data_IF_833875177243
#
_entry.id   IF_833875177243
#
_cell.length_a   1.000
_cell.length_b   1.000
_cell.length_c   1.000
_cell.angle_alpha   90.00
_cell.angle_beta   90.00
_cell.angle_gamma   90.00
#
_symmetry.space_group_name_H-M   'P 1'
#
loop_
_entity.id
_entity.type
_entity.pdbx_description
1 polymer ?
#
# COMPACT_ATOMS: atom_id res chain seq x y z
N UNK A 1 -8.36 -8.01 -16.57
CA UNK A 1 -7.77 -6.58 -15.17
C UNK A 1 -8.93 -5.50 -15.59
N UNK A 2 -9.78 -5.43 -14.23
CA UNK A 2 -10.83 -4.96 -14.19
C UNK A 2 -10.17 -4.04 -13.34
N UNK A 3 -10.57 -2.38 -12.98
CA UNK A 3 -9.94 -0.98 -12.79
C UNK A 3 -11.17 -0.41 -12.03
N UNK A 4 -10.62 -0.01 -10.97
CA UNK A 4 -11.42 0.77 -10.37
C UNK A 4 -10.91 2.79 -9.65
N UNK A 5 -11.78 3.64 -9.63
CA UNK A 5 -10.84 4.76 -9.27
C UNK A 5 -12.19 5.68 -8.38
N UNK A 6 -11.69 6.72 -7.99
CA UNK A 6 -12.22 7.78 -7.22
C UNK A 6 -12.83 9.08 -7.49
N UNK A 7 -13.70 9.86 -7.46
CA UNK A 7 -13.73 10.70 -7.08
C UNK A 7 -14.34 11.43 -5.59
N UNK A 8 -13.72 12.24 -4.90
CA UNK A 8 -13.90 12.78 -4.05
C UNK A 8 -15.12 13.86 -3.79
N UNK A 9 -16.22 13.62 -3.44
CA UNK A 9 -16.97 14.97 -3.43
C UNK A 9 -18.60 14.37 -2.95
N UNK A 10 -18.88 15.24 -1.62
CA UNK A 10 -20.08 15.09 -1.25
C UNK A 10 -21.25 13.93 -1.06
N UNK A 11 -21.25 13.33 0.07
CA UNK A 11 -22.12 11.94 0.09
C UNK A 11 -20.72 10.61 -0.19
N UNK A 12 -20.77 10.01 0.38
CA UNK A 12 -20.01 8.72 0.91
C UNK A 12 -19.85 8.38 -0.72
N UNK A 13 -18.98 8.47 -1.59
CA UNK A 13 -19.14 7.78 -3.12
C UNK A 13 -18.60 6.37 -2.91
N UNK A 14 -19.36 5.56 -3.50
CA UNK A 14 -19.07 4.10 -3.50
C UNK A 14 -17.59 3.97 -3.84
N UNK A 15 -17.06 2.67 -2.71
CA UNK A 15 -15.55 2.73 -3.47
C UNK A 15 -15.58 2.22 -4.77
N UNK A 16 -14.58 2.12 -5.53
CA UNK A 16 -14.29 1.99 -6.59
C UNK A 16 -12.76 0.96 -6.80
N UNK A 17 -12.50 0.15 -6.97
CA UNK A 17 -11.69 -1.01 -6.87
C UNK A 17 -10.55 -1.46 -8.53
N UNK A 18 -9.51 -2.10 -8.43
CA UNK A 18 -8.82 -2.68 -9.29
C UNK A 18 -8.65 -4.43 -8.58
N UNK A 19 -9.23 -5.34 -9.27
CA UNK A 19 -8.60 -6.47 -9.12
C UNK A 19 -7.61 -7.01 -10.15
N UNK A 20 -6.64 -6.89 -10.14
CA UNK A 20 -5.18 -7.62 -11.05
C UNK A 20 -4.79 -8.53 -10.58
N UNK A 21 -4.50 -9.70 -11.24
CA UNK A 21 -3.62 -11.00 -11.06
C UNK A 21 -2.13 -10.67 -11.78
N UNK A 22 -1.50 -9.90 -11.26
CA UNK A 22 0.19 -10.18 -11.28
C UNK A 22 0.88 -11.58 -11.47
N UNK A 23 0.78 -11.73 -13.21
CA UNK A 23 1.80 -13.37 -13.28
C UNK A 23 3.09 -13.30 -12.97
N UNK A 24 4.03 -13.35 -12.17
CA UNK A 24 5.27 -13.11 -12.00
C UNK A 24 5.74 -14.49 -12.26
N UNK A 25 5.52 -15.76 -12.00
CA UNK A 25 6.18 -16.61 -12.58
C UNK A 25 5.17 -17.90 -12.72
N UNK A 26 5.55 -18.99 -13.39
CA UNK A 26 5.08 -20.44 -13.61
C UNK A 26 4.78 -20.76 -12.12
N UNK A 27 4.06 -21.23 -11.22
CA UNK A 27 4.16 -22.15 -10.07
C UNK A 27 4.19 -21.34 -9.00
N UNK A 28 4.09 -19.73 -8.86
CA UNK A 28 4.20 -19.27 -7.92
C UNK A 28 2.77 -18.86 -7.83
N UNK A 29 1.98 -18.53 -6.64
CA UNK A 29 0.33 -18.27 -6.26
C UNK A 29 0.80 -16.71 -5.68
N UNK A 30 0.39 -15.69 -7.16
CA UNK A 30 1.05 -14.31 -6.73
C UNK A 30 -0.65 -13.75 -5.57
N UNK A 31 0.33 -12.79 -4.87
CA UNK A 31 -0.88 -12.40 -3.49
C UNK A 31 -1.58 -11.82 -4.81
N UNK A 32 -2.66 -11.70 -4.41
CA UNK A 32 -3.75 -10.83 -5.69
C UNK A 32 -3.79 -9.37 -5.37
N UNK A 33 -3.43 -8.53 -5.85
CA UNK A 33 -2.89 -6.96 -6.17
C UNK A 33 -4.40 -6.42 -6.27
N UNK A 34 -4.96 -5.63 -5.27
CA UNK A 34 -6.38 -5.40 -5.05
C UNK A 34 -5.64 -3.54 -5.23
N UNK A 35 -5.99 -2.92 -6.49
CA UNK A 35 -5.94 -1.48 -6.19
C UNK A 35 -7.13 -0.16 -6.35
N UNK A 36 -6.75 0.71 -5.43
CA UNK A 36 -7.33 1.17 -5.21
C UNK A 36 -7.03 2.65 -6.20
N UNK A 37 -8.22 3.32 -6.90
CA UNK A 37 -8.41 3.78 -7.58
C UNK A 37 -8.19 5.38 -7.20
N UNK A 38 -7.21 6.19 -7.69
CA UNK A 38 -6.71 7.61 -6.98
C UNK A 38 -5.42 7.52 -5.80
N UNK A 39 -4.65 8.58 -5.83
CA UNK A 39 -3.47 8.67 -4.81
C UNK A 39 -3.60 9.87 -4.61
N UNK A 40 -3.08 10.34 -3.50
CA UNK A 40 -2.95 11.42 -2.40
C UNK A 40 -1.70 12.28 -3.13
N UNK A 41 -0.88 11.34 -3.37
CA UNK A 41 0.57 11.87 -4.36
C UNK A 41 -0.05 12.41 -5.94
N UNK A 42 0.90 13.23 -6.65
CA UNK A 42 1.15 12.98 -7.75
C UNK A 42 2.22 13.02 -8.11
N UNK A 43 2.87 12.24 -8.01
CA UNK A 43 4.24 11.04 -8.74
C UNK A 43 4.64 11.71 -10.11
N UNK A 44 5.01 12.17 -10.09
CA UNK A 44 5.64 12.46 -11.90
C UNK A 44 6.22 11.27 -13.05
N UNK A 45 6.67 10.08 -12.00
CA UNK A 45 7.08 8.70 -12.18
C UNK A 45 6.22 7.61 -12.06
N UNK A 46 4.78 7.84 -12.01
CA UNK A 46 3.74 6.59 -11.44
C UNK A 46 3.51 5.98 -12.25
N UNK A 47 4.28 4.66 -12.44
CA UNK A 47 3.92 3.53 -13.33
C UNK A 47 2.30 3.20 -13.25
N UNK A 48 1.60 3.68 -12.40
CA UNK A 48 0.21 3.30 -12.52
C UNK A 48 -0.77 4.46 -12.52
N UNK A 49 0.51 5.45 -13.49
CA UNK A 49 -0.71 6.95 -13.45
C UNK A 49 -2.29 6.88 -13.97
N UNK A 50 -2.82 5.94 -14.75
CA UNK A 50 -4.05 5.67 -15.14
C UNK A 50 -4.67 5.35 -13.97
N UNK A 51 -4.02 4.64 -12.82
CA UNK A 51 -5.36 4.61 -11.36
C UNK A 51 -5.01 5.50 -10.81
N UNK A 52 -3.50 5.90 -10.34
CA UNK A 52 -3.62 7.30 -9.39
C UNK A 52 -4.66 8.07 -10.32
N UNK A 53 -4.50 8.90 -11.02
CA UNK A 53 -5.50 10.04 -11.56
C UNK A 53 -6.76 9.57 -11.93
N UNK A 54 -7.31 8.16 -11.54
CA UNK A 54 -9.19 7.75 -11.24
C UNK A 54 -9.29 7.85 -12.65
N UNK A 55 -8.22 7.72 -13.89
CA UNK A 55 -8.90 7.59 -15.29
C UNK A 55 -9.92 5.93 -15.30
N UNK A 56 -9.92 5.05 -14.60
CA UNK A 56 -10.01 4.07 -14.63
C UNK A 56 -10.46 3.14 -13.49
N UNK A 57 -11.50 1.65 -13.68
CA UNK A 57 -11.99 1.54 -12.44
C UNK A 57 -13.58 1.50 -12.55
N UNK A 58 -14.21 0.46 -11.89
CA UNK A 58 -15.27 0.03 -11.47
C UNK A 58 -16.05 0.37 -10.17
N UNK A 59 -17.07 0.86 -9.71
CA UNK A 59 -17.56 1.02 -8.58
C UNK A 59 -17.98 -0.18 -7.60
N UNK A 60 -18.06 -0.32 -6.63
CA UNK A 60 -18.31 -1.63 -6.28
C UNK A 60 -19.21 -0.88 -4.84
N UNK A 61 -20.00 -1.50 -4.33
CA UNK A 61 -20.45 -1.36 -2.69
C UNK A 61 -19.34 -2.27 -1.92
N UNK A 62 -19.31 -1.87 -0.53
CA UNK A 62 -19.25 -2.52 0.74
C UNK A 62 -19.21 -3.87 0.81
N UNK A 63 -20.62 -4.16 0.87
CA UNK A 63 -21.02 -5.31 0.53
C UNK A 63 -20.42 -6.29 -0.72
N UNK A 64 -20.23 -5.86 -1.84
CA UNK A 64 -19.43 -6.72 -2.94
C UNK A 64 -18.15 -6.59 -2.77
N UNK A 65 -17.70 -5.63 -2.08
CA UNK A 65 -15.50 -5.35 -1.54
C UNK A 65 -15.98 -6.60 -0.50
N UNK A 66 -17.07 -7.15 0.34
CA UNK A 66 -16.70 -7.85 1.25
C UNK A 66 -16.60 -9.48 0.73
N UNK A 67 -17.57 -9.49 -0.68
CA UNK A 67 -17.73 -10.97 -0.99
C UNK A 67 -16.22 -10.83 -2.14
N UNK A 68 -15.60 -10.14 -2.84
CA UNK A 68 -14.33 -10.38 -3.44
C UNK A 68 -13.40 -10.59 -2.75
N UNK A 69 -13.09 -10.19 -1.44
CA UNK A 69 -12.46 -10.44 -0.07
C UNK A 69 -12.46 -12.25 -0.30
N UNK A 70 -13.58 -12.73 0.27
CA UNK A 70 -14.04 -13.99 0.22
C UNK A 70 -13.82 -14.95 -0.93
N UNK A 71 -14.29 -14.57 -2.05
CA UNK A 71 -13.40 -14.75 -3.87
C UNK A 71 -12.23 -15.05 -3.72
N UNK A 72 -11.61 -14.65 -3.14
CA UNK A 72 -9.79 -13.90 -3.52
C UNK A 72 -9.50 -15.46 -2.58
N UNK A 73 -10.08 -15.76 -0.86
CA UNK A 73 -10.06 -16.62 -0.31
C UNK A 73 -10.22 -18.14 -1.12
N UNK A 74 -11.37 -18.28 -1.47
CA UNK A 74 -11.89 -19.43 -2.21
C UNK A 74 -11.23 -19.62 -3.20
N UNK A 75 -10.38 -18.87 -4.07
CA UNK A 75 -9.51 -19.21 -5.32
C UNK A 75 -8.14 -19.55 -4.48
N UNK A 76 -7.52 -19.49 -3.26
CA UNK A 76 -6.36 -19.85 -2.87
C UNK A 76 -6.22 -18.65 -3.09
N UNK A 77 -5.85 -17.37 -2.70
CA UNK A 77 -5.09 -16.45 -2.55
C UNK A 77 -4.15 -16.72 -1.02
N UNK A 78 -2.69 -16.25 -1.09
CA UNK A 78 -2.43 -16.21 0.38
C UNK A 78 -2.09 -14.81 1.33
N UNK A 79 -2.95 -13.82 0.82
CA UNK A 79 -3.53 -12.96 1.18
C UNK A 79 -4.06 -11.66 0.56
N UNK A 80 -4.64 -11.04 0.95
CA UNK A 80 -5.28 -9.86 0.47
C UNK A 80 -4.57 -8.38 0.29
N UNK A 81 -3.77 -8.07 -0.97
CA UNK A 81 -3.11 -6.60 -0.62
C UNK A 81 -3.71 -5.92 -1.24
N UNK A 82 -3.96 -4.63 -0.07
CA UNK A 82 -4.49 -2.97 -0.67
C UNK A 82 -3.64 -2.07 -1.45
N UNK A 83 -3.87 -2.11 -2.01
CA UNK A 83 -2.98 -0.93 -3.19
C UNK A 83 -3.42 0.18 -3.25
N UNK A 84 -2.74 1.34 -2.85
CA UNK A 84 -3.27 2.72 -2.47
C UNK A 84 -4.68 2.99 -1.71
N UNK A 85 -4.75 2.29 -0.67
CA UNK A 85 -5.99 1.97 -0.34
C UNK A 85 -6.60 3.57 0.69
N UNK A 86 -5.36 4.47 0.90
CA UNK A 86 -5.62 5.24 1.69
C UNK A 86 -7.36 6.12 1.89
N UNK A 87 -7.82 6.74 1.06
CA UNK A 87 -8.70 7.21 0.61
C UNK A 87 -10.52 6.50 1.08
N UNK A 88 -10.11 4.89 1.42
CA UNK A 88 -11.56 4.35 1.16
C UNK A 88 -11.07 3.24 2.69
N UNK A 89 -9.94 3.87 3.66
CA UNK A 89 -10.45 3.23 4.53
C UNK A 89 -11.11 2.75 5.88
N UNK A 90 -12.01 3.78 5.28
CA UNK A 90 -13.55 3.51 6.47
C UNK A 90 -14.39 2.12 5.65
N UNK A 91 -14.62 2.40 4.69
CA UNK A 91 -14.99 1.64 3.50
C UNK A 91 -14.53 0.45 3.54
N UNK A 92 -13.39 0.13 3.28
CA UNK A 92 -12.64 -1.55 3.78
C UNK A 92 -12.52 -1.78 5.07
N UNK A 93 -13.05 -0.86 6.04
CA UNK A 93 -12.82 -1.83 7.67
C UNK A 93 -14.30 -2.39 7.48
N UNK A 94 -15.33 -1.86 6.76
CA UNK A 94 -16.38 -2.10 6.88
C UNK A 94 -16.88 -3.49 5.95
N UNK A 95 -15.95 -3.48 4.90
CA UNK A 95 -15.63 -4.65 3.85
C UNK A 95 -14.94 -5.86 4.86
N UNK A 96 -14.14 -5.53 5.59
CA UNK A 96 -13.12 -6.71 6.15
C UNK A 96 -14.37 -7.02 7.56
N UNK A 97 -14.86 -6.21 8.23
CA UNK A 97 -15.84 -6.47 9.25
C UNK A 97 -16.77 -7.56 8.71
N UNK A 98 -17.47 -7.20 7.43
CA UNK A 98 -18.42 -7.99 6.96
C UNK A 98 -18.22 -9.45 6.16
N UNK A 99 -16.42 -9.25 5.74
CA UNK A 99 -15.62 -10.45 5.58
C UNK A 99 -15.62 -11.45 6.50
N UNK A 100 -14.68 -11.04 7.56
CA UNK A 100 -14.38 -11.55 8.68
C UNK A 100 -15.92 -12.65 9.54
N UNK A 101 -16.98 -11.73 9.79
CA UNK A 101 -18.14 -12.38 9.76
C UNK A 101 -18.38 -13.62 8.97
N UNK A 102 -18.13 -14.47 7.75
CA UNK A 102 -18.20 -14.81 7.14
C UNK A 102 -17.25 -15.84 6.56
N UNK A 103 -16.24 -15.58 7.78
CA UNK A 103 -15.18 -16.49 7.47
C UNK A 103 -13.67 -16.04 7.12
N UNK A 104 -13.52 -14.86 6.36
CA UNK A 104 -12.31 -14.39 6.07
C UNK A 104 -11.08 -14.10 7.29
N UNK A 105 -10.56 -15.29 6.91
CA UNK A 105 -8.80 -15.27 7.76
C UNK A 105 -7.88 -15.01 7.02
N UNK A 106 -7.63 -14.67 5.71
CA UNK A 106 -6.26 -14.37 4.85
C UNK A 106 -5.68 -13.33 5.95
N UNK A 107 -3.91 -13.09 5.70
CA UNK A 107 -3.54 -11.51 5.69
C UNK A 107 -4.34 -11.05 5.36
N UNK A 108 -4.23 -9.57 5.56
CA UNK A 108 -4.39 -8.50 5.25
C UNK A 108 -3.14 -7.37 4.92
N UNK A 109 -2.47 -7.29 3.69
CA UNK A 109 -1.58 -6.23 3.16
C UNK A 109 -1.83 -4.98 2.69
N UNK A 110 -1.49 -3.64 3.48
CA UNK A 110 -1.80 -2.39 3.33
C UNK A 110 -0.50 -1.95 2.54
N UNK A 111 -0.92 -1.94 1.05
CA UNK A 111 0.40 -1.25 0.15
C UNK A 111 0.24 0.62 0.07
N UNK A 112 0.76 1.51 0.89
CA UNK A 112 0.55 3.00 0.26
C UNK A 112 1.86 3.28 0.02
N UNK A 113 1.72 4.35 -0.30
CA UNK A 113 2.71 5.37 -0.79
C UNK A 113 3.51 6.03 0.81
N UNK A 114 2.90 5.60 1.68
CA UNK A 114 3.54 5.85 3.02
C UNK A 114 3.12 7.98 3.68
N UNK A 115 2.60 8.16 2.23
CA UNK A 115 2.05 9.33 2.85
C UNK A 115 0.17 9.80 3.68
N UNK A 116 0.08 8.97 4.59
CA UNK A 116 -0.46 8.96 5.47
C UNK A 116 -1.03 9.42 6.79
N UNK A 117 -2.16 9.66 7.26
CA UNK A 117 -2.19 10.28 8.39
C UNK A 117 -2.45 9.25 9.48
N UNK A 118 -1.56 9.92 10.63
CA UNK A 118 -1.42 8.64 11.41
C UNK A 118 -2.83 8.45 12.24
N UNK A 119 -3.93 9.43 12.56
CA UNK A 119 -5.35 9.14 12.81
C UNK A 119 -5.71 7.89 11.95
N UNK A 120 -5.78 8.16 10.75
CA UNK A 120 -6.25 7.04 10.01
C UNK A 120 -5.87 5.83 9.85
N UNK A 121 -4.68 5.76 10.62
CA UNK A 121 -3.51 4.51 10.28
C UNK A 121 -4.50 3.87 11.62
N UNK A 122 -4.51 4.65 12.83
CA UNK A 122 -4.87 4.11 14.32
C UNK A 122 -6.05 3.24 14.08
N UNK A 123 -7.01 3.86 12.87
CA UNK A 123 -8.56 3.05 12.99
C UNK A 123 -8.01 1.75 12.12
N UNK A 124 -7.03 1.26 11.70
CA UNK A 124 -6.59 0.04 10.59
C UNK A 124 -5.91 -0.78 11.82
N UNK A 125 -5.83 -0.42 13.25
CA UNK A 125 -5.08 -1.22 14.10
C UNK A 125 -6.05 -2.79 14.16
N UNK A 126 -5.57 -3.34 14.26
CA UNK A 126 -6.29 -5.08 14.61
C UNK A 126 -6.46 -5.36 13.28
N UNK A 127 -6.83 -4.49 11.83
CA UNK A 127 -6.84 -5.28 10.93
C UNK A 127 -5.92 -5.29 9.97
N UNK A 128 -4.93 -4.42 9.65
CA UNK A 128 -3.98 -5.42 8.84
C UNK A 128 -2.66 -5.79 9.87
N UNK A 129 -2.21 -6.86 8.98
CA UNK A 129 -1.23 -7.87 9.33
C UNK A 129 0.34 -7.29 8.89
N UNK A 130 0.26 -6.59 7.92
CA UNK A 130 1.43 -5.93 7.17
C UNK A 130 1.59 -4.71 6.62
N UNK A 131 2.13 -4.03 6.70
CA UNK A 131 2.24 -3.04 5.99
C UNK A 131 3.62 -2.76 4.87
N UNK A 132 3.27 -2.40 3.89
CA UNK A 132 4.25 -1.71 2.49
C UNK A 132 4.05 -0.80 2.56
N UNK A 133 4.71 0.34 3.58
CA UNK A 133 5.03 1.73 2.77
C UNK A 133 5.79 1.47 2.00
N UNK A 134 6.26 2.91 1.27
CA UNK A 134 7.05 3.35 0.17
C UNK A 134 7.51 4.33 1.35
N UNK A 135 8.87 4.42 1.29
CA UNK A 135 9.63 6.06 2.03
C UNK A 135 10.48 6.54 0.66
N UNK A 136 9.93 7.58 0.06
CA UNK A 136 10.31 8.23 -0.99
C UNK A 136 11.49 8.95 -1.17
N UNK A 137 11.25 9.80 0.15
CA UNK A 137 12.17 11.27 0.07
C UNK A 137 12.45 11.57 2.02
N UNK A 138 13.75 12.19 2.21
CA UNK A 138 13.83 12.97 2.91
C UNK A 138 14.19 14.25 2.66
N UNK A 139 13.98 14.59 1.85
CA UNK A 139 14.64 15.96 1.25
C UNK A 139 13.04 16.63 1.05
N UNK A 140 12.25 17.86 1.51
CA UNK A 140 11.07 18.31 0.95
C UNK A 140 10.91 19.11 -0.38
N UNK A 141 12.21 19.55 -0.88
CA UNK A 141 12.33 20.29 -1.94
C UNK A 141 12.00 19.03 -2.97
N UNK A 142 12.41 17.60 -3.26
CA UNK A 142 12.13 16.57 -3.60
C UNK A 142 11.02 15.96 -3.92
N UNK A 143 10.68 15.99 -2.86
CA UNK A 143 8.84 15.57 -2.55
C UNK A 143 8.29 16.62 -3.03
N UNK A 144 8.28 17.83 -3.13
CA UNK A 144 7.44 18.77 -3.55
C UNK A 144 7.75 18.83 -5.53
N UNK A 145 8.79 18.25 -5.68
CA UNK A 145 9.31 18.64 -7.30
C UNK A 145 9.09 17.32 -7.83
N UNK A 146 8.73 16.14 -7.24
CA UNK A 146 8.61 15.06 -7.61
C UNK A 146 7.03 14.28 -7.34
N UNK A 147 6.58 14.74 -6.56
CA UNK A 147 5.25 14.23 -6.00
C UNK A 147 3.81 15.28 -5.57
N UNK A 148 4.46 16.45 -5.48
CA UNK A 148 3.63 17.38 -5.66
C UNK A 148 3.42 17.69 -3.73
N UNK A 149 3.94 17.28 -2.86
CA UNK A 149 4.01 17.12 -1.41
C UNK A 149 5.61 17.43 -0.77
N UNK A 150 5.19 18.70 -0.12
CA UNK A 150 6.46 19.49 0.13
C UNK A 150 6.48 18.94 1.68
N UNK A 151 5.76 18.71 2.55
CA UNK A 151 5.44 17.84 3.94
C UNK A 151 5.50 16.41 3.95
N UNK A 152 5.63 15.75 2.56
CA UNK A 152 6.11 14.01 2.76
C UNK A 152 6.73 13.86 3.53
N UNK A 153 8.37 13.89 3.81
CA UNK A 153 9.65 13.70 4.44
C UNK A 153 8.52 13.13 6.25
N UNK A 154 7.86 14.36 6.86
CA UNK A 154 7.29 14.29 8.30
C UNK A 154 6.23 13.40 8.23
N UNK A 155 5.17 13.33 7.23
CA UNK A 155 4.06 12.83 7.06
C UNK A 155 4.67 11.55 7.06
N UNK A 156 5.23 10.68 6.23
CA UNK A 156 5.62 9.76 6.19
C UNK A 156 6.52 9.21 7.43
N UNK A 157 7.19 10.17 8.26
CA UNK A 157 7.69 9.48 9.07
C UNK A 157 7.43 8.99 10.07
N UNK A 158 6.01 10.31 10.75
CA UNK A 158 5.13 10.02 11.59
C UNK A 158 4.06 8.33 11.01
N UNK A 159 3.88 8.67 9.75
CA UNK A 159 2.82 7.42 9.38
C UNK A 159 3.51 5.97 9.79
N UNK A 160 4.96 5.62 9.55
CA UNK A 160 5.66 4.82 9.61
C UNK A 160 5.88 4.26 11.55
N UNK A 161 6.03 5.33 11.83
CA UNK A 161 6.55 4.94 13.45
C UNK A 161 5.04 4.27 13.62
N UNK A 162 4.09 4.53 13.80
CA UNK A 162 2.71 4.36 13.53
C UNK A 162 2.38 3.00 12.98
N UNK A 163 2.76 2.66 11.94
CA UNK A 163 3.22 1.38 11.18
C UNK A 163 4.09 0.44 11.77
N UNK A 164 5.05 0.59 12.22
CA UNK A 164 6.11 -0.18 13.43
C UNK A 164 4.88 -0.50 14.65
N UNK A 165 4.46 0.46 15.31
CA UNK A 165 3.78 0.28 16.47
C UNK A 165 2.49 -0.65 16.54
N UNK A 166 2.21 -0.24 15.13
CA UNK A 166 1.25 -1.33 14.91
C UNK A 166 1.67 -3.16 14.82
N UNK A 167 2.56 -3.03 14.03
CA UNK A 167 3.03 -4.60 13.80
C UNK A 167 3.92 -5.11 14.49
N UNK A 168 4.67 -4.23 15.49
CA UNK A 168 5.59 -4.55 16.18
C UNK A 168 7.04 -5.53 15.55
N UNK A 169 7.90 -6.38 16.60
CA UNK A 169 8.61 -7.04 15.44
C UNK A 169 7.71 -8.06 14.53
N UNK A 170 9.23 -8.41 13.51
CA UNK A 170 8.32 -9.46 12.56
C UNK A 170 8.39 -10.81 13.12
N UNK A 171 6.70 -10.86 13.16
CA UNK A 171 6.31 -12.54 13.49
C UNK A 171 6.32 -13.56 12.02
N UNK A 172 6.81 -14.46 12.49
CA UNK A 172 6.99 -15.81 12.12
C UNK A 172 6.40 -17.07 12.26
N UNK A 173 5.52 -17.70 10.95
CA UNK A 173 4.77 -18.70 11.52
C UNK A 173 5.55 -20.44 11.56
N UNK A 174 5.01 -21.46 11.80
CA UNK A 174 5.89 -22.53 12.35
C UNK A 174 6.70 -23.00 10.62
N UNK A 175 6.24 -22.84 9.37
CA UNK A 175 6.81 -23.07 7.83
C UNK A 175 8.26 -21.91 7.93
N UNK A 176 8.44 -20.91 8.88
CA UNK A 176 9.26 -19.52 8.52
C UNK A 176 8.36 -18.65 7.48
N UNK A 177 7.36 -18.39 7.21
CA UNK A 177 5.91 -17.67 6.72
C UNK A 177 6.32 -16.14 7.88
N UNK A 178 6.69 -15.16 7.44
CA UNK A 178 6.26 -13.91 7.80
C UNK A 178 4.83 -13.76 7.83
N UNK A 179 3.98 -13.35 8.62
CA UNK A 179 3.09 -13.28 9.34
C UNK A 179 2.47 -11.90 9.74
N UNK A 180 3.45 -11.19 10.41
CA UNK A 180 3.08 -9.56 10.87
C UNK A 180 4.42 -9.20 10.94
N UNK A 181 4.48 -8.08 10.26
CA UNK A 181 5.39 -6.84 9.84
C UNK A 181 4.97 -6.14 8.87
N UNK A 182 6.28 -4.99 9.13
CA UNK A 182 6.43 -4.04 8.73
C UNK A 182 7.82 -4.00 7.71
N UNK A 183 7.16 -3.85 6.06
CA UNK A 183 8.28 -3.88 5.23
C UNK A 183 8.70 -2.38 4.43
N UNK A 184 8.90 -1.54 4.67
CA UNK A 184 9.64 -0.32 3.60
C UNK A 184 10.25 -0.18 2.59
N UNK A 185 9.39 0.25 1.79
CA UNK A 185 10.13 0.37 0.29
C UNK A 185 10.75 1.36 -0.28
N UNK A 186 11.91 1.28 -1.05
CA UNK A 186 12.50 2.46 -1.19
C UNK A 186 13.25 2.33 -2.97
N UNK A 187 12.57 3.61 -3.17
CA UNK A 187 12.96 2.95 -4.61
C UNK A 187 14.85 3.75 -4.88
N UNK A 188 15.55 2.59 -5.38
CA UNK A 188 16.54 2.74 -6.15
C UNK A 188 16.57 3.73 -8.10
N UNK A 189 16.26 4.65 -7.89
CA UNK A 189 16.68 5.40 -9.31
C UNK A 189 18.11 5.62 -9.29
N UNK A 190 18.30 5.42 -10.93
CA UNK A 190 19.74 5.13 -11.00
C UNK A 190 20.73 6.16 -10.91
N UNK A 191 20.20 7.63 -10.93
CA UNK A 191 20.73 8.97 -10.93
C UNK A 191 20.77 9.14 -9.74
N UNK A 192 20.63 8.82 -8.64
CA UNK A 192 20.08 8.90 -6.59
C UNK A 192 20.95 7.96 -5.59
N UNK A 193 21.87 7.55 -6.21
CA UNK A 193 22.33 6.51 -5.15
C UNK A 193 22.61 7.14 -3.83
N UNK A 194 22.94 8.39 -3.45
CA UNK A 194 23.27 9.18 -2.03
C UNK A 194 21.76 9.53 -1.83
N UNK A 195 20.72 9.79 -1.97
CA UNK A 195 19.53 9.71 -1.79
C UNK A 195 19.08 8.75 -1.08
N UNK A 196 19.24 7.46 -1.65
CA UNK A 196 18.86 5.93 -1.44
C UNK A 196 19.52 5.74 -0.20
N UNK A 197 20.81 6.31 -0.20
CA UNK A 197 21.92 5.66 0.54
C UNK A 197 21.44 6.47 2.27
N UNK A 198 20.84 7.38 1.83
CA UNK A 198 20.59 8.52 3.10
C UNK A 198 18.99 7.91 3.62
N UNK A 199 18.09 7.52 2.68
CA UNK A 199 17.16 7.02 3.32
C UNK A 199 17.22 5.64 4.18
N UNK A 200 18.01 4.56 3.41
CA UNK A 200 18.24 3.23 4.18
C UNK A 200 19.28 3.30 5.44
N UNK A 201 20.03 4.23 5.46
CA UNK A 201 21.05 4.72 6.82
C UNK A 201 19.88 5.65 7.51
N UNK A 202 19.08 6.07 7.55
CA UNK A 202 18.10 6.69 8.43
C UNK A 202 16.57 5.67 8.33
N UNK A 203 16.54 4.69 8.02
CA UNK A 203 15.86 3.68 8.59
C UNK A 203 16.33 2.86 9.54
N UNK A 204 17.33 2.07 8.88
CA UNK A 204 18.53 1.60 9.50
C UNK A 204 18.55 1.91 11.23
N UNK A 205 19.32 3.28 11.05
CA UNK A 205 19.55 3.83 12.31
C UNK A 205 17.78 4.13 13.34
N UNK A 206 16.74 4.38 12.92
CA UNK A 206 15.88 4.00 13.70
C UNK A 206 15.25 3.41 13.96
N UNK A 207 15.22 2.16 13.11
CA UNK A 207 14.51 1.20 13.38
C UNK A 207 14.67 -0.05 13.60
N UNK A 208 16.14 -0.45 13.21
CA UNK A 208 17.23 -1.58 12.79
C UNK A 208 16.40 -3.05 12.83
N UNK A 209 16.17 -3.59 13.31
CA UNK A 209 15.94 -5.25 13.02
C UNK A 209 14.00 -4.86 13.41
N UNK A 210 13.73 -4.07 13.60
CA UNK A 210 12.13 -4.10 13.69
C UNK A 210 11.63 -4.22 12.40
N UNK A 211 12.13 -3.62 11.56
CA UNK A 211 11.48 -3.11 9.66
C UNK A 211 12.09 -4.23 9.07
N UNK A 212 11.80 -4.40 7.72
CA UNK A 212 12.54 -4.96 6.63
C UNK A 212 12.78 -4.00 5.56
N UNK A 213 13.62 -3.99 4.64
CA UNK A 213 14.13 -2.98 3.90
C UNK A 213 14.30 -3.43 2.48
N UNK A 214 12.92 -3.41 1.74
CA UNK A 214 12.96 -3.36 0.12
C UNK A 214 13.51 -2.53 -0.72
N UNK A 215 15.07 -2.67 -1.60
CA UNK A 215 15.54 -1.51 -2.24
C UNK A 215 15.13 -2.11 -3.60
N UNK A 216 14.12 -0.79 -4.06
CA UNK A 216 13.33 -1.37 -5.33
C UNK A 216 14.47 -0.61 -7.02
N UNK A 217 15.15 -1.16 -7.49
CA UNK A 217 15.43 -0.73 -9.04
C UNK A 217 14.45 -0.89 -9.96
N UNK A 218 13.14 -0.95 -10.33
CA UNK A 218 12.73 -1.91 -11.17
C UNK A 218 11.85 0.40 -11.40
N UNK A 219 12.70 1.05 -12.26
CA UNK A 219 12.11 1.95 -12.98
C UNK A 219 12.10 2.02 -15.04
N UNK A 220 10.44 2.23 -14.84
CA UNK A 220 10.46 2.02 -16.36
C UNK A 220 10.28 3.68 -16.65
N UNK A 221 10.84 3.90 -17.73
CA UNK A 221 10.50 5.20 -18.32
C UNK A 221 9.23 5.37 -18.77
N UNK A 222 8.78 6.89 -18.60
CA UNK A 222 7.29 6.87 -19.02
C UNK A 222 7.74 8.31 -20.34
N UNK A 223 7.20 7.86 -22.05
CA UNK A 223 7.33 8.67 -22.45
C UNK A 223 7.30 10.18 -22.79
N UNK A 224 6.78 10.56 -21.19
CA UNK A 224 6.44 12.12 -21.33
C UNK A 224 6.74 12.34 -19.91
N UNK A 225 8.24 11.95 -19.19
CA UNK A 225 8.88 12.36 -17.93
C UNK A 225 10.31 12.70 -18.72
#
# INVERSE_FOLDING_TARGET
>A
MAFVGSRIWSGFPEPRFICGKNRVSPGQMDPELFFFSGCTLRCVYCQNYHIANSEVGKTVSVERLSEIFLELQEQGANNINLVTPTHFVPQIIAALDQARKKGLNLPIVYNTSGYEKVETLRRLNGYVDVYLPDFKYLDPEHAKKYSGAEDYPEVAKAALEEMVRQTGNPVFNDAGIMTKWCNCETFVIAWVSERCERIVKYLYETYGDQIYMSLMNQYTPLDNV
#
